data_IF_984560594524
#
_entry.id   IF_984560594524
#
_cell.length_a   1.000
_cell.length_b   1.000
_cell.length_c   1.000
_cell.angle_alpha   90.00
_cell.angle_beta   90.00
_cell.angle_gamma   90.00
#
_symmetry.space_group_name_H-M   'P 1'
#
loop_
_entity.id
_entity.type
_entity.pdbx_description
1 polymer ?
#
# COMPACT_ATOMS: atom_id res chain seq x y z
N UNK A 1 -0.70 14.36 4.07
CA UNK A 1 -2.50 14.38 3.27
C UNK A 1 -2.46 12.98 2.91
N UNK A 2 -3.45 12.47 2.99
CA UNK A 2 -3.82 10.87 2.46
C UNK A 2 -4.74 11.55 1.09
N UNK A 3 -4.26 10.63 0.49
CA UNK A 3 -5.23 10.68 -0.89
C UNK A 3 -5.30 9.61 -1.93
N UNK A 4 -6.32 8.74 -2.37
CA UNK A 4 -7.01 7.47 -3.21
C UNK A 4 -6.08 7.52 -4.49
N UNK A 5 -5.17 6.47 -4.44
CA UNK A 5 -4.86 6.59 -6.12
C UNK A 5 -5.41 5.44 -6.96
N UNK A 6 -6.09 4.61 -6.32
CA UNK A 6 -7.02 3.28 -6.65
C UNK A 6 -8.01 2.53 -5.80
N UNK A 7 -9.45 2.57 -6.17
CA UNK A 7 -10.03 1.96 -5.49
C UNK A 7 -10.83 1.11 -6.58
N UNK A 8 -11.29 -0.03 -5.99
CA UNK A 8 -12.02 -1.19 -6.83
C UNK A 8 -12.51 -2.27 -5.77
N UNK A 9 -13.73 -3.46 -6.48
CA UNK A 9 -13.82 -4.25 -5.37
C UNK A 9 -12.77 -5.19 -4.08
N UNK A 10 -11.59 -5.04 -4.66
CA UNK A 10 -10.76 -6.04 -4.62
C UNK A 10 -9.55 -5.40 -3.71
N UNK A 11 -9.33 -4.13 -4.78
CA UNK A 11 -7.89 -3.15 -3.56
C UNK A 11 -8.55 -1.74 -3.51
N UNK A 12 -7.12 -1.55 -2.91
CA UNK A 12 -7.33 0.18 -3.03
C UNK A 12 -6.21 0.33 -2.47
N UNK A 13 -5.77 1.26 -3.04
CA UNK A 13 -4.15 2.09 -3.34
C UNK A 13 -4.65 3.31 -2.53
N UNK A 14 -3.94 3.88 -1.50
CA UNK A 14 -3.63 5.49 -1.19
C UNK A 14 -2.05 5.82 -0.79
N UNK A 15 -1.96 7.25 -0.97
CA UNK A 15 -0.86 7.79 -0.70
C UNK A 15 -1.23 8.63 0.96
N UNK A 16 -0.03 9.12 1.27
CA UNK A 16 0.01 9.19 2.79
C UNK A 16 1.48 10.03 2.77
N UNK A 17 1.16 11.56 2.86
CA UNK A 17 2.33 12.48 3.27
C UNK A 17 2.99 12.96 1.63
N UNK A 18 3.51 13.67 1.56
CA UNK A 18 4.28 14.15 0.56
C UNK A 18 5.43 13.20 -0.14
N UNK A 19 5.40 12.72 -1.46
CA UNK A 19 6.10 11.67 -2.13
C UNK A 19 7.47 11.94 -2.33
N UNK A 20 7.44 13.03 -3.40
CA UNK A 20 8.23 13.85 -4.15
C UNK A 20 9.71 14.13 -3.74
N UNK A 21 10.97 13.63 -4.00
CA UNK A 21 12.01 13.62 -3.64
C UNK A 21 12.64 12.57 -2.12
N UNK A 22 11.28 12.25 -1.60
CA UNK A 22 11.58 11.83 -0.87
C UNK A 22 12.16 10.40 -0.42
N UNK A 23 11.99 9.66 0.88
CA UNK A 23 12.43 8.22 1.06
C UNK A 23 10.76 7.65 1.25
N UNK A 24 10.62 6.94 0.14
CA UNK A 24 8.99 5.97 0.46
C UNK A 24 9.03 5.06 0.75
N UNK A 25 8.12 4.39 1.86
CA UNK A 25 7.26 3.13 2.21
C UNK A 25 6.47 2.80 1.23
N UNK A 26 6.68 1.49 0.44
CA UNK A 26 5.73 0.92 0.08
C UNK A 26 5.22 -0.41 1.03
N UNK A 27 3.81 -0.81 0.87
CA UNK A 27 3.19 -1.28 1.96
C UNK A 27 2.34 -2.16 1.19
N UNK A 28 2.04 -3.29 1.28
CA UNK A 28 1.46 -4.69 1.37
C UNK A 28 0.49 -4.98 2.68
N UNK A 29 -0.59 -4.49 2.80
CA UNK A 29 -1.60 -5.29 3.70
C UNK A 29 -1.07 -6.80 3.87
N UNK A 30 -1.69 -7.35 5.16
CA UNK A 30 -0.88 -8.63 5.64
C UNK A 30 -3.02 -9.39 5.10
N UNK A 31 -2.85 -10.33 5.29
CA UNK A 31 -4.03 -11.14 5.55
C UNK A 31 -4.93 -10.52 6.67
N UNK A 32 -5.58 -10.35 6.24
CA UNK A 32 -6.86 -9.50 7.59
C UNK A 32 -8.07 -10.61 7.13
N UNK A 33 -8.34 -10.94 8.13
CA UNK A 33 -10.18 -11.54 7.69
C UNK A 33 -11.21 -11.06 8.66
N UNK A 34 -12.02 -10.86 8.35
CA UNK A 34 -13.21 -10.31 9.42
C UNK A 34 -13.48 -10.24 10.90
N UNK A 35 -12.62 -11.49 10.96
CA UNK A 35 -12.19 -11.21 12.97
C UNK A 35 -10.89 -11.02 12.79
N UNK A 36 -10.19 -10.11 11.99
CA UNK A 36 -8.87 -9.63 12.16
C UNK A 36 -9.16 -8.24 12.95
N UNK A 37 -8.88 -7.45 13.68
CA UNK A 37 -8.83 -6.25 14.13
C UNK A 37 -8.15 -5.19 13.58
N UNK A 38 -7.62 -5.90 12.34
CA UNK A 38 -7.08 -4.78 11.22
C UNK A 38 -7.92 -4.04 10.47
N UNK A 39 -7.43 -2.96 11.08
CA UNK A 39 -8.26 -1.76 10.47
C UNK A 39 -7.74 -1.44 8.97
N UNK A 40 -8.70 -2.34 8.36
CA UNK A 40 -8.69 -1.86 6.54
C UNK A 40 -9.04 -0.60 6.20
N UNK A 41 -9.69 0.53 6.80
CA UNK A 41 -9.38 1.29 6.43
C UNK A 41 -8.02 2.12 6.18
N UNK A 42 -7.00 1.54 6.65
CA UNK A 42 -5.79 1.81 7.21
C UNK A 42 -4.96 1.01 6.04
N UNK A 43 -3.93 1.56 5.74
CA UNK A 43 -2.57 0.87 5.27
C UNK A 43 -2.14 0.42 6.51
N UNK A 44 -1.16 -1.01 6.21
CA UNK A 44 -0.55 -1.71 7.20
C UNK A 44 0.87 -0.47 7.45
N UNK A 45 0.47 -0.31 8.76
CA UNK A 45 1.65 0.59 9.40
C UNK A 45 1.58 2.05 9.09
N UNK A 46 0.58 2.79 8.38
CA UNK A 46 -0.01 3.39 7.76
C UNK A 46 0.15 4.85 9.21
N UNK A 47 -0.46 4.49 10.17
CA UNK A 47 -0.67 5.13 11.06
C UNK A 47 1.00 5.50 12.19
N UNK A 48 1.43 4.88 12.13
CA UNK A 48 2.69 4.67 13.07
C UNK A 48 4.14 5.17 11.38
N UNK A 49 3.93 5.04 10.53
CA UNK A 49 4.64 6.08 9.51
C UNK A 49 4.67 7.15 9.28
N UNK A 50 3.42 7.34 9.51
CA UNK A 50 2.35 8.75 9.62
C UNK A 50 3.46 9.54 10.63
N UNK A 51 3.26 9.05 12.03
CA UNK A 51 3.48 9.59 13.39
C UNK A 51 5.27 10.08 13.17
N UNK A 52 5.93 8.71 12.42
CA UNK A 52 7.70 8.81 12.09
C UNK A 52 7.82 9.79 10.67
N UNK A 53 6.40 11.10 10.04
CA UNK A 53 6.81 11.72 8.96
C UNK A 53 7.43 10.94 8.00
N UNK A 54 7.15 9.75 7.75
CA UNK A 54 7.68 8.77 6.47
C UNK A 54 6.39 8.84 5.90
N UNK A 55 6.66 9.39 4.54
CA UNK A 55 5.89 9.07 3.41
C UNK A 55 5.64 7.56 2.89
N UNK A 56 4.40 7.23 2.60
CA UNK A 56 4.13 5.91 2.40
C UNK A 56 3.02 5.72 1.12
N UNK A 57 3.26 4.57 -0.05
CA UNK A 57 2.15 4.41 -0.46
C UNK A 57 1.61 2.71 0.54
N UNK A 58 0.26 2.66 0.57
CA UNK A 58 -0.10 1.75 1.19
C UNK A 58 -1.27 0.88 0.00
N UNK A 59 -1.22 -0.35 -0.25
CA UNK A 59 -1.95 -1.79 -1.46
C UNK A 59 -2.58 -2.20 0.17
N UNK A 60 -3.88 -1.71 0.14
CA UNK A 60 -4.74 -2.30 1.03
C UNK A 60 -5.70 -3.80 0.17
N UNK A 61 -5.74 -4.71 0.91
CA UNK A 61 -6.36 -5.86 0.61
C UNK A 61 -7.98 -5.60 0.95
N UNK A 62 -8.77 -5.73 0.18
CA UNK A 62 -10.58 -5.64 0.63
C UNK A 62 -11.49 -6.92 0.37
N UNK A 63 -10.25 -8.11 -0.03
CA UNK A 63 -10.40 -9.64 -0.03
C UNK A 63 -9.31 -10.54 0.61
N UNK A 64 -9.61 -11.46 0.76
CA UNK A 64 -8.70 -12.15 0.67
C UNK A 64 -8.05 -13.16 -0.41
N UNK A 65 -7.36 -12.74 -1.47
CA UNK A 65 -6.94 -12.97 -2.55
C UNK A 65 -5.23 -13.59 -2.93
N UNK A 66 -4.21 -13.29 -1.84
CA UNK A 66 -2.91 -13.16 -1.81
C UNK A 66 -2.48 -12.55 -3.24
N UNK A 67 -3.30 -11.55 -3.26
CA UNK A 67 -2.55 -9.98 -3.81
C UNK A 67 -2.54 -11.10 -5.61
N UNK A 68 -3.15 -12.22 -5.97
CA UNK A 68 -4.00 -12.99 -6.97
C UNK A 68 -5.24 -11.89 -7.27
N UNK A 69 -5.22 -10.57 -7.84
CA UNK A 69 -6.48 -9.71 -8.25
C UNK A 69 -6.14 -9.55 -10.03
N UNK A 70 -7.03 -10.00 -10.56
CA UNK A 70 -7.36 -8.94 -12.29
C UNK A 70 -6.71 -7.77 -12.13
N UNK A 71 -7.28 -6.91 -11.42
CA UNK A 71 -6.67 -5.39 -11.20
C UNK A 71 -5.50 -5.31 -10.54
N UNK A 72 -4.42 -6.12 -10.60
CA UNK A 72 -3.04 -5.76 -9.43
C UNK A 72 -2.50 -4.98 -10.71
N UNK A 73 -2.75 -5.14 -11.77
CA UNK A 73 -1.24 -3.94 -12.82
C UNK A 73 -1.86 -2.93 -12.18
N UNK A 74 -3.14 -2.48 -12.59
CA UNK A 74 -3.90 -0.74 -12.64
C UNK A 74 -3.60 -0.40 -10.89
N UNK A 75 -4.01 -1.36 -9.76
CA UNK A 75 -3.15 -1.07 -9.24
C UNK A 75 -1.30 -0.39 -8.35
N UNK A 76 -0.44 -1.00 -9.05
CA UNK A 76 0.56 -1.13 -9.29
C UNK A 76 0.87 0.27 -10.61
N UNK A 77 0.61 0.68 -11.47
CA UNK A 77 0.35 1.55 -12.26
C UNK A 77 -0.16 2.73 -11.79
N UNK A 78 -1.11 2.81 -11.14
CA UNK A 78 -1.64 3.85 -9.73
C UNK A 78 -0.64 4.28 -8.98
N UNK A 79 0.08 3.36 -7.91
CA UNK A 79 1.77 3.58 -7.60
C UNK A 79 2.14 3.93 -8.12
N UNK A 80 2.77 3.57 -9.36
CA UNK A 80 4.09 4.41 -9.96
C UNK A 80 4.23 5.65 -10.26
N UNK A 81 2.71 6.23 -10.49
CA UNK A 81 2.61 7.75 -10.86
C UNK A 81 3.22 8.32 -9.94
N UNK A 82 2.83 7.87 -8.83
CA UNK A 82 3.42 8.56 -7.39
C UNK A 82 4.96 8.41 -6.85
N UNK A 83 4.77 7.40 -6.28
CA UNK A 83 6.78 6.42 -6.34
C UNK A 83 7.75 6.76 -7.07
N UNK A 84 7.39 6.91 -8.74
CA UNK A 84 8.64 7.08 -9.45
C UNK A 84 9.19 8.63 -9.26
N UNK A 85 8.21 9.79 -8.35
CA UNK A 85 8.85 10.78 -7.91
C UNK A 85 9.91 10.93 -6.63
N UNK A 86 9.35 10.07 -6.12
CA UNK A 86 10.26 9.24 -4.48
C UNK A 86 12.23 9.71 -4.91
N UNK A 87 12.95 9.88 -4.14
CA UNK A 87 14.36 9.42 -4.33
C UNK A 87 14.35 7.91 -4.13
N UNK A 88 13.98 7.44 -3.05
CA UNK A 88 14.12 5.79 -3.29
C UNK A 88 12.38 5.27 -2.75
N UNK A 89 12.78 3.99 -2.62
CA UNK A 89 11.48 3.01 -2.58
C UNK A 89 12.07 2.04 -1.64
N UNK A 90 11.05 1.73 -0.33
CA UNK A 90 11.61 0.54 0.26
C UNK A 90 9.68 -0.23 0.37
N UNK A 91 10.09 -1.66 -0.17
CA UNK A 91 8.50 -2.69 -0.21
C UNK A 91 8.80 -3.11 1.49
N UNK A 92 7.35 -3.08 2.06
CA UNK A 92 7.75 -3.72 3.15
C UNK A 92 6.16 -4.27 3.32
N UNK A 93 6.41 -5.90 4.04
CA UNK A 93 4.82 -6.32 3.84
C UNK A 93 5.41 -7.84 5.06
N UNK A 94 4.06 -7.99 5.46
CA UNK A 94 4.27 -9.37 6.68
C UNK A 94 3.21 -10.47 5.90
N UNK A 95 3.62 -11.73 5.79
CA UNK A 95 2.77 -12.72 5.90
C UNK A 95 2.58 -12.90 3.98
N UNK A 96 1.09 -12.38 3.89
CA UNK A 96 0.35 -12.67 2.60
C UNK A 96 0.79 -10.96 1.80
N UNK A 97 1.41 -9.87 2.33
CA UNK A 97 1.92 -8.69 2.34
C UNK A 97 3.28 -9.09 2.12
N UNK A 98 4.27 -9.78 1.94
CA UNK A 98 5.41 -9.98 1.35
C UNK A 98 5.33 -10.46 0.22
N UNK A 99 4.41 -11.12 -0.08
CA UNK A 99 4.44 -11.61 -1.45
C UNK A 99 4.34 -10.30 -2.77
N UNK A 100 3.33 -9.49 -2.27
CA UNK A 100 3.70 -7.62 -2.96
C UNK A 100 4.31 -7.37 -3.13
N UNK A 101 5.42 -6.83 -2.38
CA UNK A 101 6.45 -6.80 -2.69
C UNK A 101 7.85 -7.08 -3.80
N UNK A 102 7.53 -7.76 -4.40
CA UNK A 102 8.49 -8.51 -5.42
C UNK A 102 7.61 -8.45 -6.82
N UNK A 103 6.71 -7.75 -6.79
CA UNK A 103 6.21 -7.09 -8.02
C UNK A 103 6.12 -5.46 -8.43
N UNK A 104 7.14 -5.24 -7.43
CA UNK A 104 7.10 -3.55 -7.57
C UNK A 104 8.37 -3.10 -8.00
#
# INVERSE_FOLDING_TARGET
MRKILYESETAKVVSVGDIAGRDVCVTFHPYASIESNLNVALGFGEAQLAKLGKPAVHFINLRNHWWHIEDLTECLEAAKSVVDTAKSRTGYGSSMGGYGPVTL
#
